data_IF_992614170968
#
_entry.id   IF_992614170968
#
_cell.length_a   1.000
_cell.length_b   1.000
_cell.length_c   1.000
_cell.angle_alpha   90.00
_cell.angle_beta   90.00
_cell.angle_gamma   90.00
#
_symmetry.space_group_name_H-M   'P 1'
#
loop_
_entity.id
_entity.type
_entity.pdbx_description
1 polymer ?
#
# COMPACT_ATOMS: atom_id res chain seq x y z
N UNK A 1 -5.96 -12.88 3.93
CA UNK A 1 -5.46 -12.15 5.15
C UNK A 1 -5.90 -10.67 4.88
N UNK A 2 -6.25 -9.36 5.35
CA UNK A 2 -6.46 -8.15 4.99
C UNK A 2 -5.60 -7.25 6.26
N UNK A 3 -5.09 -6.83 5.78
CA UNK A 3 -3.78 -5.66 6.42
C UNK A 3 -4.66 -4.50 6.12
N UNK A 4 -4.66 -3.01 7.04
CA UNK A 4 -5.10 -1.98 6.91
C UNK A 4 -4.34 -1.23 7.86
N UNK A 5 -4.08 -0.06 6.51
CA UNK A 5 -2.66 0.48 6.80
C UNK A 5 -3.29 2.10 6.64
N UNK A 6 -2.83 2.58 7.51
CA UNK A 6 -2.70 4.10 7.27
C UNK A 6 -1.38 4.40 6.50
N UNK A 7 -2.29 6.07 5.32
CA UNK A 7 -1.27 6.44 4.36
C UNK A 7 -0.53 7.76 5.08
N UNK A 8 0.41 7.79 5.05
CA UNK A 8 1.01 9.27 5.53
C UNK A 8 2.05 9.69 4.25
N UNK A 9 1.94 11.33 4.00
CA UNK A 9 2.66 11.95 2.93
C UNK A 9 1.92 11.38 2.10
N UNK A 10 0.75 10.70 1.14
CA UNK A 10 -0.09 11.10 0.37
C UNK A 10 -0.78 12.41 -0.37
N UNK A 11 -0.02 13.17 -1.14
CA UNK A 11 -0.49 14.35 -1.36
C UNK A 11 -1.35 14.73 -2.68
N UNK A 12 -0.85 13.19 -3.31
CA UNK A 12 -1.50 13.70 -5.22
C UNK A 12 -2.57 12.16 -5.33
N UNK A 13 -3.74 12.66 -5.23
CA UNK A 13 -4.83 11.36 -5.56
C UNK A 13 -4.36 10.36 -7.16
N UNK A 14 -3.77 11.10 -7.65
CA UNK A 14 -3.15 10.39 -9.04
C UNK A 14 -2.29 9.45 -8.68
N UNK A 15 -1.11 10.11 -7.50
CA UNK A 15 -0.16 8.74 -6.87
C UNK A 15 -0.28 7.77 -6.46
N UNK A 16 -1.81 8.11 -5.55
CA UNK A 16 -2.72 6.82 -4.69
C UNK A 16 -2.85 5.92 -5.98
N UNK A 17 -3.81 6.48 -6.51
CA UNK A 17 -4.07 5.30 -7.83
C UNK A 17 -2.75 4.47 -8.51
N UNK A 18 -1.52 5.17 -8.64
CA UNK A 18 -0.84 4.58 -9.05
C UNK A 18 0.23 3.85 -8.32
N UNK A 19 0.17 3.76 -6.89
CA UNK A 19 0.75 3.06 -5.85
C UNK A 19 -0.22 2.07 -5.90
N UNK A 20 -1.64 1.91 -5.64
CA UNK A 20 -2.64 0.77 -5.85
C UNK A 20 -2.49 0.02 -6.54
N UNK A 21 -2.12 0.54 -7.90
CA UNK A 21 -2.03 -0.29 -8.81
C UNK A 21 -0.60 -1.24 -9.26
N UNK A 22 0.01 -0.92 -8.07
CA UNK A 22 1.53 -1.40 -8.60
C UNK A 22 1.64 -2.32 -7.66
N UNK A 23 0.86 -2.09 -6.15
CA UNK A 23 0.69 -2.71 -4.70
C UNK A 23 -0.03 -4.30 -5.70
N UNK A 24 -1.09 -4.21 -6.22
CA UNK A 24 -1.67 -4.93 -6.86
C UNK A 24 -0.93 -5.88 -7.84
N UNK A 25 0.25 -5.74 -8.32
CA UNK A 25 1.14 -6.54 -9.13
C UNK A 25 2.58 -7.55 -7.94
N UNK A 26 2.46 -7.00 -6.83
CA UNK A 26 3.55 -7.95 -5.82
C UNK A 26 2.80 -9.13 -6.03
N UNK A 27 3.71 -9.81 -5.72
CA UNK A 27 3.49 -11.47 -5.70
C UNK A 27 2.51 -11.78 -4.19
N UNK A 28 1.79 -12.49 -4.30
CA UNK A 28 1.53 -12.90 -2.86
C UNK A 28 -0.09 -11.79 -2.26
N UNK A 29 0.00 -10.37 -3.33
CA UNK A 29 -0.92 -9.35 -2.86
C UNK A 29 -1.90 -10.17 -4.03
N UNK A 30 -3.27 -10.66 -3.47
CA UNK A 30 -4.77 -10.89 -3.97
C UNK A 30 -5.37 -9.69 -4.12
N UNK A 31 -5.46 -8.52 -3.41
CA UNK A 31 -6.01 -7.59 -3.70
C UNK A 31 -4.90 -6.36 -3.31
N UNK A 32 -5.81 -4.94 -3.56
CA UNK A 32 -5.88 -3.62 -2.92
C UNK A 32 -6.13 -2.99 -3.04
N UNK A 33 -7.24 -1.67 -1.72
CA UNK A 33 -7.53 -0.31 -2.31
C UNK A 33 -6.64 0.59 -1.73
N UNK A 34 -6.83 1.51 -1.87
CA UNK A 34 -6.36 2.83 -1.41
C UNK A 34 -6.76 3.72 -1.51
N UNK A 35 -7.35 5.06 -0.46
CA UNK A 35 -8.25 6.10 -0.61
C UNK A 35 -7.55 7.14 -0.08
N UNK A 36 -7.29 7.95 -1.44
CA UNK A 36 -6.74 9.49 -1.04
C UNK A 36 -7.49 10.00 0.31
N UNK A 37 -8.58 9.69 0.03
CA UNK A 37 -9.94 11.33 0.87
C UNK A 37 -9.83 10.68 2.34
N UNK A 38 -9.39 9.32 2.65
CA UNK A 38 -9.50 8.76 3.85
C UNK A 38 -7.99 8.08 4.66
N UNK A 39 -6.81 8.52 3.87
CA UNK A 39 -5.71 8.34 4.31
C UNK A 39 -5.40 6.79 4.56
N UNK A 40 -5.96 6.13 3.81
CA UNK A 40 -6.36 4.74 4.73
C UNK A 40 -5.95 3.77 3.06
N UNK A 41 -5.29 2.46 3.54
CA UNK A 41 -4.76 1.62 2.47
C UNK A 41 -5.70 0.36 2.82
N UNK A 42 -6.22 -0.58 2.03
CA UNK A 42 -6.44 -2.07 2.67
C UNK A 42 -5.69 -3.12 2.21
N UNK A 43 -4.90 -3.98 2.11
CA UNK A 43 -4.39 -5.27 1.15
C UNK A 43 -4.79 -6.46 1.99
N UNK A 44 -4.68 -6.73 0.77
CA UNK A 44 -5.58 -8.80 1.03
C UNK A 44 -4.53 -9.25 0.68
N UNK A 45 -3.60 -10.26 1.49
CA UNK A 45 -3.00 -11.12 1.03
C UNK A 45 -2.90 -12.73 1.12
N UNK A 46 -2.38 -13.71 0.15
CA UNK A 46 -2.76 -14.91 0.28
C UNK A 46 -2.16 -15.95 1.18
N UNK A 47 -0.70 -15.04 2.15
CA UNK A 47 -0.25 -15.87 3.38
C UNK A 47 0.34 -14.84 4.18
N UNK A 48 0.02 -14.98 5.40
CA UNK A 48 0.13 -14.25 6.73
C UNK A 48 1.54 -14.33 6.73
N UNK A 49 2.78 -14.80 6.38
CA UNK A 49 4.38 -14.67 6.54
C UNK A 49 4.68 -13.99 5.45
N UNK A 50 4.42 -13.73 4.79
CA UNK A 50 4.44 -12.87 3.62
C UNK A 50 4.13 -11.21 4.04
N UNK A 51 3.46 -10.81 5.15
CA UNK A 51 2.81 -9.49 5.64
C UNK A 51 3.74 -8.79 5.67
N UNK A 52 5.20 -9.19 6.20
CA UNK A 52 6.06 -8.01 6.50
C UNK A 52 7.03 -7.74 5.60
N UNK A 53 7.24 -9.18 4.09
CA UNK A 53 7.68 -8.68 3.31
C UNK A 53 7.46 -7.67 2.03
N UNK A 54 5.59 -8.00 2.05
CA UNK A 54 5.25 -7.00 1.42
C UNK A 54 4.92 -6.05 1.49
N UNK A 55 4.53 -5.73 2.82
CA UNK A 55 5.15 -4.53 3.56
C UNK A 55 5.96 -3.46 3.17
N UNK A 56 7.18 -4.34 3.35
CA UNK A 56 8.37 -3.51 2.81
C UNK A 56 8.38 -2.93 1.20
N UNK A 57 7.99 -3.81 0.04
CA UNK A 57 7.70 -3.51 -1.09
C UNK A 57 6.74 -2.39 -1.17
N UNK A 58 5.54 -2.24 -0.34
CA UNK A 58 4.50 -1.53 -0.66
C UNK A 58 4.96 -0.11 -0.27
N UNK A 59 6.14 0.30 0.79
CA UNK A 59 6.34 1.15 1.39
C UNK A 59 8.07 1.60 0.19
N UNK A 60 8.93 0.69 -0.36
CA UNK A 60 9.33 1.21 -1.17
C UNK A 60 8.60 2.27 -2.74
N UNK A 61 7.73 1.03 -3.51
CA UNK A 61 6.55 1.50 -4.14
C UNK A 61 6.10 2.95 -3.51
N UNK A 62 5.11 3.24 -2.62
CA UNK A 62 5.03 4.00 -1.82
C UNK A 62 5.76 5.62 -2.30
N UNK A 63 6.90 5.73 -1.38
CA UNK A 63 8.05 6.25 -1.59
C UNK A 63 8.76 6.58 -3.28
N UNK A 64 8.81 5.34 -3.96
CA UNK A 64 9.37 5.75 -5.42
C UNK A 64 8.24 6.62 -6.41
N UNK A 65 7.13 6.41 -5.75
CA UNK A 65 5.73 7.25 -6.50
C UNK A 65 5.53 8.75 -6.03
N UNK A 66 5.74 8.40 -4.60
CA UNK A 66 5.85 9.95 -3.95
C UNK A 66 6.56 9.79 -3.37
N UNK A 67 7.62 10.70 -2.73
CA UNK A 67 8.82 10.94 -2.12
C UNK A 67 8.27 11.33 -0.28
N UNK A 68 8.41 10.51 0.02
CA UNK A 68 7.83 10.70 1.49
C UNK A 68 6.69 9.88 1.90
N UNK A 69 5.80 9.06 0.83
CA UNK A 69 4.62 8.54 1.39
C UNK A 69 4.85 7.23 2.32
N UNK A 70 4.33 6.94 3.13
CA UNK A 70 4.51 5.53 3.82
C UNK A 70 3.49 5.34 4.25
N UNK A 71 3.14 3.60 4.40
CA UNK A 71 1.90 2.69 4.68
C UNK A 71 2.40 2.67 6.04
N UNK A 72 1.77 2.60 6.97
CA UNK A 72 1.89 2.31 8.53
C UNK A 72 0.54 1.44 8.79
N UNK A 73 0.79 0.57 9.62
CA UNK A 73 0.12 -0.86 10.66
C UNK A 73 -0.72 0.31 11.16
N UNK A 74 -1.89 0.39 11.36
CA UNK A 74 -2.70 0.77 12.36
C UNK A 74 -3.26 0.02 13.74
#
# INVERSE_FOLDING_TARGET
MKMKLKIQGLDCANCGNKIENEIKKIEGVIDASLSFLTEKAKIEIADDNMANEILAKVNEIADRIEPGCKLLLR
#
